data_IF_620272519025
#
_entry.id   IF_620272519025
#
_cell.length_a   1.000
_cell.length_b   1.000
_cell.length_c   1.000
_cell.angle_alpha   90.00
_cell.angle_beta   90.00
_cell.angle_gamma   90.00
#
_symmetry.space_group_name_H-M   'P 1'
#
loop_
_entity.id
_entity.type
_entity.pdbx_description
1 polymer ?
#
# COMPACT_ATOMS: atom_id res chain seq x y z
N UNK A 1 0.48 -2.27 7.96
CA UNK A 1 -0.17 -1.30 7.60
C UNK A 1 -0.32 -0.02 8.18
N UNK A 2 -0.57 0.45 9.30
CA UNK A 2 -0.58 1.19 9.55
C UNK A 2 0.56 2.77 9.35
N UNK A 3 2.03 2.07 9.41
CA UNK A 3 3.08 2.92 9.27
C UNK A 3 3.77 2.78 8.15
N UNK A 4 2.61 1.74 7.22
CA UNK A 4 3.13 2.03 5.59
C UNK A 4 2.23 2.88 5.22
N UNK A 5 1.07 3.34 5.39
CA UNK A 5 -0.09 4.30 5.14
C UNK A 5 1.11 5.56 5.75
N UNK A 6 1.49 5.87 6.86
CA UNK A 6 2.08 7.03 7.58
C UNK A 6 3.61 7.25 6.25
N UNK A 7 4.37 6.24 6.26
CA UNK A 7 4.92 6.47 4.97
C UNK A 7 4.72 6.86 3.77
N UNK A 8 3.81 6.44 3.42
CA UNK A 8 3.21 6.65 2.05
C UNK A 8 3.28 5.82 1.23
N UNK A 9 3.53 5.04 1.30
CA UNK A 9 3.98 3.46 0.43
C UNK A 9 3.09 2.84 -0.72
N UNK A 10 3.02 3.20 -1.99
CA UNK A 10 2.87 2.54 -3.15
C UNK A 10 3.32 2.43 -4.11
N UNK A 11 3.58 0.93 -4.27
CA UNK A 11 4.39 0.33 -5.06
C UNK A 11 3.96 0.60 -6.95
N UNK A 12 5.01 0.92 -7.56
CA UNK A 12 4.27 1.37 -8.88
C UNK A 12 3.39 1.97 -9.31
N UNK A 13 2.63 3.05 -8.32
CA UNK A 13 2.24 4.05 -7.94
C UNK A 13 0.29 3.40 -8.33
N UNK A 14 0.41 2.04 -7.63
CA UNK A 14 -0.67 1.23 -7.81
C UNK A 14 -1.02 0.40 -6.40
N UNK A 15 -0.19 -0.28 -6.20
CA UNK A 15 -0.30 -1.34 -5.01
C UNK A 15 0.63 -1.04 -3.69
N UNK A 16 -0.65 -1.25 -2.71
CA UNK A 16 -0.72 -0.99 -1.66
C UNK A 16 0.01 -2.07 -0.61
N UNK A 17 0.98 -2.77 -1.39
CA UNK A 17 2.01 -4.23 -0.50
C UNK A 17 1.40 -4.72 0.48
N UNK A 18 0.01 -4.70 0.50
CA UNK A 18 -0.50 -5.83 1.19
C UNK A 18 -0.23 -6.98 2.09
N UNK A 19 0.48 -8.24 0.78
CA UNK A 19 1.10 -9.02 0.74
C UNK A 19 2.61 -9.18 1.45
N UNK A 20 3.25 -7.77 0.91
CA UNK A 20 4.74 -7.51 0.55
C UNK A 20 5.10 -7.39 2.58
N UNK A 21 4.05 -6.41 2.59
CA UNK A 21 4.11 -6.39 4.16
C UNK A 21 3.89 -7.11 5.31
N UNK A 22 3.34 -7.81 4.94
CA UNK A 22 2.87 -9.12 5.49
C UNK A 22 4.08 -9.92 6.14
N UNK A 23 5.10 -10.72 4.84
CA UNK A 23 6.33 -11.18 5.10
C UNK A 23 7.00 -10.95 6.28
N UNK A 24 7.21 -9.70 6.35
CA UNK A 24 8.66 -9.61 7.48
C UNK A 24 7.56 -9.61 8.65
N UNK A 25 6.84 -9.27 8.55
CA UNK A 25 6.13 -9.69 10.33
C UNK A 25 6.02 -11.02 11.01
N UNK A 26 5.60 -11.57 9.60
CA UNK A 26 5.90 -13.25 9.57
C UNK A 26 6.85 -14.18 10.09
N UNK A 27 8.01 -13.41 9.01
CA UNK A 27 9.34 -13.91 9.35
C UNK A 27 10.01 -13.63 11.08
N UNK A 28 9.92 -12.44 11.49
CA UNK A 28 9.84 -11.99 12.55
C UNK A 28 9.37 -13.37 13.42
N UNK A 29 8.15 -13.85 13.66
CA UNK A 29 7.23 -14.98 14.70
C UNK A 29 7.40 -15.99 14.29
N UNK A 30 7.96 -16.30 12.84
CA UNK A 30 8.92 -17.85 12.87
C UNK A 30 10.36 -18.37 13.41
N UNK A 31 10.77 -16.71 13.15
CA UNK A 31 12.69 -16.75 13.73
C UNK A 31 12.43 -17.11 15.03
N UNK A 32 11.77 -16.34 16.08
CA UNK A 32 11.23 -16.30 17.29
C UNK A 32 10.99 -17.57 17.73
N UNK A 33 9.70 -18.47 16.53
CA UNK A 33 9.36 -19.33 17.31
C UNK A 33 10.66 -20.63 17.42
N UNK A 34 10.88 -20.94 16.40
CA UNK A 34 12.63 -21.74 15.93
C UNK A 34 13.51 -21.26 16.84
N UNK A 35 14.06 -20.09 17.07
CA UNK A 35 15.12 -19.96 18.29
C UNK A 35 14.47 -20.24 20.15
N UNK A 36 13.05 -20.70 19.92
CA UNK A 36 12.36 -20.90 20.86
C UNK A 36 12.25 -22.39 21.18
N UNK A 37 12.36 -23.16 19.93
CA UNK A 37 11.91 -24.27 19.92
C UNK A 37 13.43 -25.03 19.81
N UNK A 38 14.18 -24.69 19.64
CA UNK A 38 15.65 -24.82 19.17
C UNK A 38 15.65 -25.61 17.60
N UNK A 39 14.98 -24.95 16.98
CA UNK A 39 15.42 -25.62 15.56
C UNK A 39 16.21 -25.15 14.67
N UNK A 40 16.29 -25.93 13.65
CA UNK A 40 17.90 -25.96 12.89
C UNK A 40 17.00 -25.29 11.35
N UNK A 41 15.75 -25.71 10.96
CA UNK A 41 15.42 -25.21 9.82
C UNK A 41 14.01 -24.26 9.94
N UNK A 42 13.97 -23.46 8.85
CA UNK A 42 12.68 -22.65 8.31
C UNK A 42 12.11 -23.46 7.31
N UNK A 43 11.06 -23.10 7.30
CA UNK A 43 9.96 -23.90 5.90
C UNK A 43 9.31 -23.45 5.37
N UNK A 44 9.47 -22.48 4.08
CA UNK A 44 8.14 -21.83 3.34
C UNK A 44 7.70 -22.62 2.52
N UNK A 45 6.34 -22.46 2.12
CA UNK A 45 5.65 -22.94 0.73
C UNK A 45 5.47 -21.55 -0.65
N UNK A 46 6.49 -21.11 -0.92
CA UNK A 46 6.78 -19.83 -1.77
C UNK A 46 7.04 -20.47 -2.89
N UNK A 47 6.48 -20.49 -3.88
CA UNK A 47 6.60 -20.78 -5.23
C UNK A 47 8.09 -20.40 -5.80
N UNK A 48 9.02 -20.56 -6.72
CA UNK A 48 10.18 -20.52 -7.02
C UNK A 48 10.27 -18.93 -7.81
N UNK A 49 8.56 -18.49 -8.77
CA UNK A 49 8.27 -17.62 -9.64
C UNK A 49 7.97 -16.72 -8.81
N UNK A 50 7.79 -16.54 -7.35
CA UNK A 50 7.55 -15.87 -6.72
C UNK A 50 7.78 -14.95 -6.04
N UNK A 51 7.61 -13.11 -5.69
CA UNK A 51 7.97 -12.73 -4.71
C UNK A 51 8.53 -13.18 -3.22
N UNK A 52 7.87 -13.88 -2.55
CA UNK A 52 7.34 -13.83 -1.34
C UNK A 52 8.67 -14.68 -0.42
N UNK A 53 9.18 -16.00 -1.86
CA UNK A 53 10.45 -16.70 -1.33
C UNK A 53 11.41 -15.84 -1.02
N UNK A 54 11.80 -15.00 -1.73
CA UNK A 54 13.08 -13.64 -1.68
C UNK A 54 12.38 -12.91 -0.42
N UNK A 55 10.91 -12.52 -0.05
CA UNK A 55 10.80 -11.47 1.42
C UNK A 55 10.64 -12.32 2.60
N UNK A 56 10.72 -13.79 2.51
CA UNK A 56 10.75 -14.51 3.49
C UNK A 56 12.59 -15.08 3.87
N UNK A 57 13.33 -15.34 2.91
CA UNK A 57 14.80 -15.82 3.13
C UNK A 57 15.49 -14.21 3.25
N UNK A 58 15.61 -13.54 2.45
CA UNK A 58 15.86 -11.93 3.20
C UNK A 58 15.64 -11.78 4.21
N UNK A 59 14.66 -11.16 5.24
CA UNK A 59 14.19 -11.50 6.63
C UNK A 59 15.04 -12.47 7.22
N UNK A 60 14.42 -13.98 7.02
CA UNK A 60 15.47 -14.89 8.07
C UNK A 60 16.30 -15.03 8.25
N UNK A 61 17.74 -14.12 6.81
CA UNK A 61 19.04 -14.45 7.40
C UNK A 61 19.09 -12.77 7.97
N UNK A 62 18.76 -11.90 7.69
CA UNK A 62 18.69 -10.46 8.67
C UNK A 62 18.60 -11.07 9.87
N UNK A 63 17.54 -11.11 10.37
CA UNK A 63 17.23 -11.65 11.48
C UNK A 63 17.75 -13.04 12.60
N UNK A 64 18.13 -13.83 11.81
CA UNK A 64 18.95 -15.09 12.15
C UNK A 64 20.12 -15.44 11.15
N UNK A 65 21.03 -14.76 10.91
CA UNK A 65 22.14 -15.40 10.10
C UNK A 65 22.10 -16.50 9.88
N UNK A 66 22.59 -17.56 10.62
CA UNK A 66 22.72 -18.68 11.04
C UNK A 66 21.32 -20.19 10.77
N UNK A 67 20.15 -19.06 10.32
CA UNK A 67 19.40 -20.18 10.23
C UNK A 67 19.15 -20.45 8.72
N UNK A 68 18.68 -21.61 8.61
CA UNK A 68 18.78 -22.72 7.21
C UNK A 68 17.56 -22.68 6.89
N UNK A 69 17.19 -22.44 5.54
CA UNK A 69 15.90 -22.44 4.93
C UNK A 69 15.55 -23.57 4.24
N UNK A 70 14.94 -24.46 4.13
CA UNK A 70 14.16 -25.32 3.43
C UNK A 70 12.66 -24.86 2.59
N UNK A 71 12.91 -24.76 1.32
CA UNK A 71 12.15 -24.41 0.07
C UNK A 71 11.77 -25.56 -0.77
N UNK A 72 10.59 -26.15 -0.33
CA UNK A 72 10.71 -27.51 -1.31
C UNK A 72 10.71 -27.14 -2.96
N UNK A 73 9.87 -25.98 -3.22
CA UNK A 73 9.57 -25.28 -4.69
C UNK A 73 11.08 -25.20 -5.41
N UNK A 74 12.01 -24.94 -4.78
CA UNK A 74 13.37 -25.12 -5.55
C UNK A 74 14.28 -26.18 -5.31
N UNK A 75 13.87 -27.19 -4.56
CA UNK A 75 14.49 -28.55 -4.18
C UNK A 75 14.21 -29.28 -5.75
N UNK A 76 15.28 -29.77 -6.20
CA UNK A 76 15.24 -30.49 -7.90
C UNK A 76 13.94 -31.50 -7.38
N UNK A 77 14.13 -32.60 -6.21
CA UNK A 77 13.54 -33.95 -5.67
C UNK A 77 11.76 -33.21 -5.38
N UNK A 78 11.54 -32.25 -4.98
CA UNK A 78 10.22 -31.68 -4.67
C UNK A 78 9.29 -31.42 -6.32
N UNK A 79 10.61 -30.48 -7.13
CA UNK A 79 9.76 -29.55 -8.14
C UNK A 79 9.13 -30.33 -9.60
N UNK A 80 10.04 -31.87 -9.48
CA UNK A 80 10.20 -32.57 -10.73
C UNK A 80 9.39 -33.28 -9.99
N UNK A 81 8.93 -34.03 -8.26
CA UNK A 81 7.72 -34.75 -8.58
C UNK A 81 6.59 -34.20 -8.37
N UNK A 82 6.78 -33.00 -8.32
CA UNK A 82 5.40 -32.17 -8.39
C UNK A 82 5.36 -30.98 -9.40
N UNK A 83 4.79 -31.65 -10.75
CA UNK A 83 4.70 -30.36 -11.68
C UNK A 83 3.71 -29.22 -11.43
N UNK A 84 2.78 -29.66 -11.00
CA UNK A 84 1.37 -28.79 -10.79
C UNK A 84 0.74 -29.49 -9.22
N UNK A 85 -0.78 -28.51 -9.04
CA UNK A 85 -1.63 -28.65 -8.26
C UNK A 85 -2.18 -29.91 -8.35
N UNK A 86 -2.27 -30.92 -9.54
CA UNK A 86 -2.88 -32.11 -9.73
C UNK A 86 -2.25 -32.85 -8.99
N UNK A 87 -0.61 -33.03 -9.69
CA UNK A 87 0.13 -33.94 -8.48
C UNK A 87 0.12 -33.80 -6.85
N UNK A 88 0.26 -32.23 -6.17
CA UNK A 88 -0.21 -32.02 -4.77
C UNK A 88 -1.79 -32.84 -4.19
N UNK A 89 -2.65 -32.73 -5.13
CA UNK A 89 -3.65 -33.52 -4.64
C UNK A 89 -3.76 -34.86 -4.62
N UNK A 90 -3.31 -35.44 -5.93
CA UNK A 90 -3.01 -36.66 -6.05
C UNK A 90 -2.09 -37.24 -4.83
N UNK A 91 -1.26 -36.24 -4.25
CA UNK A 91 -0.44 -37.06 -3.52
C UNK A 91 -1.09 -36.75 -2.06
N UNK A 92 -2.15 -35.87 -1.75
CA UNK A 92 -2.40 -35.65 -0.33
C UNK A 92 -3.44 -36.83 -0.96
N UNK A 93 -4.36 -37.29 -1.28
CA UNK A 93 -4.99 -38.32 -1.41
C UNK A 93 -4.64 -39.60 -1.44
N UNK A 94 -3.61 -39.86 -1.42
CA UNK A 94 -2.79 -40.86 -1.55
C UNK A 94 -2.02 -41.01 -0.09
N UNK A 95 -1.86 -39.91 0.56
CA UNK A 95 -0.86 -39.86 2.21
C UNK A 95 -2.58 -39.70 2.68
N UNK A 96 -3.49 -39.91 2.58
CA UNK A 96 -4.76 -38.90 3.35
C UNK A 96 -4.49 -37.99 4.10
N UNK A 97 -3.96 -37.21 3.29
CA UNK A 97 -3.91 -36.07 4.29
C UNK A 97 -5.19 -34.83 3.39
N UNK A 98 -5.89 -34.55 4.82
CA UNK A 98 -6.80 -33.87 4.37
C UNK A 98 -7.14 -32.31 3.66
N UNK A 99 -7.47 -31.94 2.31
CA UNK A 99 -7.13 -30.69 1.61
C UNK A 99 -9.14 -30.47 1.59
N UNK A 100 -8.87 -29.17 1.62
CA UNK A 100 -9.83 -28.08 1.91
C UNK A 100 -10.20 -27.61 0.49
N UNK A 101 -8.97 -27.79 -0.96
CA UNK A 101 -9.08 -27.54 -2.30
C UNK A 101 -9.72 -28.42 -3.09
N UNK A 102 -11.11 -27.36 -3.48
CA UNK A 102 -11.44 -27.78 -4.53
C UNK A 102 -11.30 -27.68 -5.86
N UNK A 103 -11.37 -28.38 -7.03
CA UNK A 103 -11.05 -27.95 -8.32
C UNK A 103 -11.54 -26.33 -8.87
N UNK A 104 -12.70 -25.98 -8.19
CA UNK A 104 -13.82 -24.68 -8.37
C UNK A 104 -13.41 -23.56 -8.32
N UNK A 105 -12.07 -23.08 -7.81
CA UNK A 105 -11.26 -22.22 -7.79
C UNK A 105 -10.07 -21.85 -8.70
N UNK A 106 -10.63 -21.31 -9.84
CA UNK A 106 -9.16 -21.16 -10.81
C UNK A 106 -7.64 -20.59 -10.26
N UNK A 107 -8.06 -19.40 -9.76
CA UNK A 107 -7.02 -18.56 -9.40
C UNK A 107 -6.60 -18.77 -7.64
N UNK A 108 -5.93 -18.38 -7.36
CA UNK A 108 -4.62 -18.60 -5.79
C UNK A 108 -4.97 -16.98 -5.13
N UNK A 109 -5.42 -17.28 -3.85
CA UNK A 109 -5.83 -15.81 -2.62
C UNK A 109 -4.26 -15.88 -2.03
N UNK A 110 -4.28 -14.44 -1.47
CA UNK A 110 -4.11 -14.64 -0.71
C UNK A 110 -4.20 -12.89 0.75
N UNK A 111 -4.63 -13.43 1.71
CA UNK A 111 -5.46 -12.44 2.48
C UNK A 111 -5.26 -12.54 3.96
N UNK A 112 -5.34 -11.22 4.64
CA UNK A 112 -4.66 -10.36 5.41
C UNK A 112 -5.79 -9.13 5.91
N UNK A 113 -5.62 -9.13 7.08
CA UNK A 113 -6.14 -7.40 7.09
C UNK A 113 -5.99 -6.72 6.59
N UNK A 114 -5.27 -6.12 6.03
CA UNK A 114 -4.82 -5.07 4.96
C UNK A 114 -5.74 -5.40 3.61
N UNK A 115 -5.69 -6.01 3.28
CA UNK A 115 -5.80 -6.33 1.62
C UNK A 115 -6.36 -8.52 1.55
N UNK A 116 -7.01 -8.39 0.44
CA UNK A 116 -6.23 -9.82 -0.47
C UNK A 116 -6.22 -9.84 -1.67
N UNK A 117 -5.28 -10.34 -2.25
CA UNK A 117 -4.78 -10.46 -3.93
C UNK A 117 -5.29 -11.96 -4.30
N UNK A 118 -5.73 -11.84 -5.73
CA UNK A 118 -6.17 -12.83 -6.51
C UNK A 118 -5.27 -12.68 -8.28
N UNK A 119 -4.47 -13.90 -8.13
CA UNK A 119 -3.63 -13.92 -9.15
C UNK A 119 -3.58 -15.63 -9.71
N UNK A 120 -2.92 -15.81 -10.78
CA UNK A 120 -2.97 -17.45 -11.73
C UNK A 120 -4.27 -18.02 -12.05
N UNK A 121 -4.15 -18.77 -13.17
CA UNK A 121 -5.10 -19.25 -14.38
C UNK A 121 -5.72 -18.23 -14.56
N UNK A 122 -7.55 -17.92 -14.70
CA UNK A 122 -7.92 -17.39 -16.00
C UNK A 122 -7.54 -15.80 -15.71
N UNK A 123 -6.73 -15.45 -14.60
CA UNK A 123 -5.91 -14.20 -14.57
C UNK A 123 -4.40 -14.32 -15.17
N UNK A 124 -4.11 -15.27 -15.76
CA UNK A 124 -2.95 -14.96 -15.95
C UNK A 124 -2.55 -14.31 -17.59
N UNK A 125 -4.06 -14.18 -18.22
CA UNK A 125 -4.04 -13.54 -19.61
C UNK A 125 -5.10 -12.43 -19.04
N UNK A 126 -3.83 -11.28 -19.38
CA UNK A 126 -4.02 -9.94 -19.27
C UNK A 126 -5.78 -9.35 -19.79
N UNK A 127 -5.81 -9.87 -20.62
CA UNK A 127 -7.33 -9.21 -21.31
C UNK A 127 -8.47 -10.08 -21.32
N UNK A 128 -8.50 -11.26 -20.20
CA UNK A 128 -9.12 -11.64 -19.69
C UNK A 128 -10.18 -10.82 -18.43
N UNK A 129 -11.57 -10.78 -18.65
CA UNK A 129 -12.45 -9.83 -17.33
C UNK A 129 -12.42 -10.95 -16.08
N UNK A 130 -11.89 -10.10 -14.94
CA UNK A 130 -12.17 -11.03 -13.92
C UNK A 130 -13.34 -11.31 -13.26
N UNK A 131 -13.64 -12.77 -13.41
CA UNK A 131 -14.82 -13.28 -13.01
C UNK A 131 -15.58 -12.88 -11.97
N UNK A 132 -17.54 -13.11 -12.41
CA UNK A 132 -17.95 -12.53 -11.22
C UNK A 132 -18.15 -13.05 -10.20
N UNK A 133 -18.04 -12.73 -8.90
CA UNK A 133 -17.72 -13.27 -7.69
C UNK A 133 -16.56 -13.21 -7.38
N UNK A 134 -15.65 -12.68 -7.91
CA UNK A 134 -14.16 -12.79 -7.80
C UNK A 134 -13.41 -12.03 -5.92
N UNK A 135 -14.21 -11.27 -6.09
CA UNK A 135 -13.93 -10.05 -4.89
C UNK A 135 -14.63 -10.45 -3.89
N UNK A 136 -13.84 -10.64 -2.45
CA UNK A 136 -14.51 -10.80 -0.80
C UNK A 136 -14.81 -9.80 -0.57
N UNK A 137 -13.58 -8.95 -0.16
CA UNK A 137 -13.66 -7.70 0.67
C UNK A 137 -14.67 -6.97 0.42
N UNK A 138 -15.17 -6.60 -0.92
CA UNK A 138 -16.12 -5.51 -1.12
C UNK A 138 -17.10 -5.81 -2.05
N UNK A 139 -17.82 -4.97 -2.25
CA UNK A 139 -19.34 -5.24 -2.83
C UNK A 139 -18.82 -4.55 -4.79
N UNK A 140 -19.58 -5.33 -5.42
CA UNK A 140 -19.56 -4.99 -6.83
C UNK A 140 -20.40 -3.39 -6.82
N UNK A 141 -20.12 -2.53 -7.70
CA UNK A 141 -20.39 -1.41 -7.39
C UNK A 141 -22.08 -1.33 -7.61
N UNK A 142 -22.59 -2.01 -8.51
CA UNK A 142 -23.88 -2.49 -8.96
C UNK A 142 -24.72 -2.77 -7.82
N UNK A 143 -24.13 -3.01 -6.51
CA UNK A 143 -24.43 -3.17 -5.53
C UNK A 143 -24.21 -2.66 -4.15
N UNK A 144 -23.20 -1.99 -3.97
CA UNK A 144 -22.77 -1.27 -3.34
C UNK A 144 -24.07 -0.37 -2.60
N UNK A 145 -23.79 0.50 -1.66
CA UNK A 145 -25.02 1.61 -0.80
C UNK A 145 -25.33 2.25 -1.92
N UNK A 146 -26.35 2.85 -1.93
CA UNK A 146 -26.97 3.98 -2.64
C UNK A 146 -26.62 5.18 -2.29
N UNK A 147 -26.43 4.98 -0.93
CA UNK A 147 -25.91 6.72 -0.04
C UNK A 147 -24.62 6.94 0.14
N UNK A 148 -24.02 8.31 0.36
CA UNK A 148 -22.53 8.25 0.93
C UNK A 148 -22.40 7.83 2.18
N UNK A 149 -21.44 7.51 2.57
CA UNK A 149 -20.66 7.49 3.96
C UNK A 149 -19.27 8.82 4.37
N UNK A 150 -19.72 9.47 5.34
CA UNK A 150 -19.11 10.58 5.64
C UNK A 150 -18.56 10.21 7.14
N UNK A 151 -17.04 10.10 7.11
CA UNK A 151 -16.73 10.01 8.11
C UNK A 151 -15.65 11.15 8.47
N UNK A 152 -14.88 10.90 9.77
CA UNK A 152 -13.46 12.14 9.89
C UNK A 152 -12.30 10.97 10.72
N UNK A 153 -11.47 11.36 10.16
CA UNK A 153 -10.47 10.49 10.23
C UNK A 153 -9.22 11.42 11.02
N UNK A 154 -8.54 11.17 12.32
CA UNK A 154 -7.67 12.19 13.27
C UNK A 154 -6.24 11.28 12.84
N UNK A 155 -5.27 12.02 12.55
CA UNK A 155 -3.98 11.50 12.54
C UNK A 155 -3.06 12.28 14.06
N UNK A 156 -2.28 11.56 14.39
CA UNK A 156 -1.09 11.89 14.90
C UNK A 156 0.13 11.35 14.75
N UNK A 157 1.02 12.60 14.34
CA UNK A 157 2.41 12.09 13.15
C UNK A 157 2.02 11.46 12.25
N UNK A 158 1.28 11.63 11.59
CA UNK A 158 0.77 10.90 10.23
C UNK A 158 0.17 9.17 10.39
N UNK A 159 0.29 8.94 11.76
CA UNK A 159 -0.98 7.84 11.92
C UNK A 159 -2.09 7.91 12.14
N UNK A 160 -3.02 6.97 11.61
CA UNK A 160 -4.31 7.40 12.01
C UNK A 160 -4.81 6.84 13.30
N UNK A 161 -5.32 7.41 14.24
CA UNK A 161 -5.43 7.74 15.81
C UNK A 161 -6.84 7.31 15.94
N UNK A 162 -7.99 8.24 15.16
CA UNK A 162 -9.20 7.72 15.56
C UNK A 162 -10.25 7.61 14.11
N UNK A 163 -11.05 6.99 14.01
CA UNK A 163 -11.91 7.08 12.88
C UNK A 163 -13.46 7.50 13.49
N UNK A 164 -14.16 8.73 13.57
CA UNK A 164 -15.67 9.11 13.47
C UNK A 164 -16.80 8.98 12.50
N UNK A 165 -17.56 7.89 12.86
CA UNK A 165 -18.67 8.17 11.98
C UNK A 165 -20.04 9.28 12.72
N UNK A 166 -20.00 10.31 12.10
CA UNK A 166 -20.95 11.20 13.07
C UNK A 166 -22.32 11.13 13.22
N UNK A 167 -23.09 10.01 12.74
CA UNK A 167 -24.26 9.71 12.15
C UNK A 167 -24.69 10.50 11.25
N UNK A 168 -25.74 9.12 10.63
CA UNK A 168 -26.36 9.71 9.48
C UNK A 168 -27.32 8.39 8.78
N UNK A 169 -26.56 7.77 7.21
CA UNK A 169 -27.20 6.53 7.16
C UNK A 169 -26.60 5.36 8.06
N UNK A 170 -25.37 5.24 8.29
CA UNK A 170 -24.68 4.72 9.50
C UNK A 170 -24.89 5.19 11.03
N UNK A 171 -24.59 3.85 11.63
CA UNK A 171 -24.40 4.21 12.88
C UNK A 171 -23.59 4.89 13.76
N UNK A 172 -23.85 5.79 14.47
CA UNK A 172 -22.22 6.59 15.27
C UNK A 172 -21.49 5.99 15.82
N UNK A 173 -20.08 6.17 15.59
CA UNK A 173 -19.07 5.51 16.19
C UNK A 173 -18.06 6.22 16.45
N UNK A 174 -17.07 5.94 17.38
CA UNK A 174 -15.71 6.39 17.23
C UNK A 174 -14.93 4.94 17.98
N UNK A 175 -13.85 5.29 16.36
CA UNK A 175 -13.02 3.60 16.92
C UNK A 175 -11.43 4.73 17.34
N UNK A 176 -10.98 3.67 18.55
CA UNK A 176 -9.51 4.10 18.13
C UNK A 176 -8.40 3.10 18.48
N UNK A 177 -8.67 2.17 18.90
CA UNK A 177 -8.39 0.94 18.45
C UNK A 177 -7.42 0.70 16.91
N UNK A 178 -5.91 0.85 17.29
CA UNK A 178 -5.54 0.29 15.92
C UNK A 178 -6.15 -0.64 14.74
N UNK A 179 -6.42 -1.59 15.71
CA UNK A 179 -7.07 -2.94 14.83
C UNK A 179 -8.78 -2.75 14.22
N UNK A 180 -9.31 -2.09 15.21
CA UNK A 180 -10.84 -1.77 15.21
C UNK A 180 -10.69 -0.69 14.06
N UNK A 181 -9.92 0.36 14.12
CA UNK A 181 -10.25 1.28 12.72
C UNK A 181 -9.91 0.55 11.50
N UNK A 182 -8.90 -0.40 11.09
CA UNK A 182 -8.44 -1.21 9.95
C UNK A 182 -9.93 -1.97 9.85
N UNK A 183 -10.66 -2.59 10.52
CA UNK A 183 -11.47 -3.50 10.78
C UNK A 183 -12.74 -2.41 9.84
N UNK A 184 -13.17 -1.45 10.80
CA UNK A 184 -13.97 -0.63 10.81
C UNK A 184 -14.38 0.16 9.22
N UNK A 185 -12.71 0.52 9.10
CA UNK A 185 -12.49 0.99 6.99
C UNK A 185 -12.66 -0.16 6.29
N UNK A 186 -12.31 -1.03 6.67
CA UNK A 186 -12.50 -2.43 5.65
C UNK A 186 -13.97 -3.18 5.02
N UNK A 187 -14.99 -2.36 6.40
CA UNK A 187 -16.31 -3.09 6.02
C UNK A 187 -16.75 -1.82 5.88
N UNK A 188 -16.67 -0.48 5.78
CA UNK A 188 -17.18 0.79 5.31
C UNK A 188 -16.71 0.38 3.69
N UNK A 189 -15.57 0.64 3.54
CA UNK A 189 -15.26 0.49 2.15
C UNK A 189 -15.47 -0.93 1.50
N UNK A 190 -15.90 -1.85 2.13
CA UNK A 190 -15.64 -2.72 1.82
C UNK A 190 -17.40 -2.82 1.05
N UNK A 191 -18.48 -1.88 1.61
CA UNK A 191 -19.92 -2.04 1.37
C UNK A 191 -20.00 -0.83 0.32
N UNK A 192 -18.69 0.04 -0.14
CA UNK A 192 -18.90 1.00 -1.48
C UNK A 192 -18.11 0.55 -1.81
N UNK A 193 -17.57 -0.94 -2.56
CA UNK A 193 -16.45 -0.95 -3.52
C UNK A 193 -15.47 -0.77 -3.53
N UNK A 194 -14.81 0.04 -2.80
CA UNK A 194 -13.64 1.07 -2.58
C UNK A 194 -12.25 -0.04 -2.54
N UNK A 195 -11.37 0.25 -3.43
CA UNK A 195 -10.00 -0.21 -2.70
C UNK A 195 -9.11 -1.45 -4.01
N UNK A 196 -10.33 -1.96 -5.15
CA UNK A 196 -10.62 -2.83 -5.71
C UNK A 196 -9.70 -1.98 -6.97
N UNK A 197 -8.71 -2.92 -7.16
CA UNK A 197 -7.34 -2.98 -7.75
C UNK A 197 -6.86 -3.89 -9.02
N UNK A 198 -7.13 -3.92 -10.61
CA UNK A 198 -6.36 -4.45 -11.53
C UNK A 198 -5.04 -4.44 -12.05
N UNK A 199 -4.28 -5.10 -12.05
CA UNK A 199 -2.58 -4.19 -12.35
C UNK A 199 -1.67 -5.56 -13.17
N UNK A 200 -0.76 -4.95 -14.06
CA UNK A 200 0.32 -5.41 -14.35
C UNK A 200 1.53 -5.37 -13.72
N UNK A 201 1.99 -6.03 -12.55
CA UNK A 201 3.49 -5.68 -11.83
C UNK A 201 4.33 -6.11 -12.04
N UNK A 202 5.69 -5.45 -12.14
CA UNK A 202 7.06 -5.97 -12.35
C UNK A 202 7.14 -6.92 -11.15
N UNK A 203 7.49 -7.71 -11.22
CA UNK A 203 8.30 -9.35 -10.14
C UNK A 203 9.89 -8.87 -9.98
N UNK A 204 10.43 -8.98 -8.71
CA UNK A 204 11.59 -8.54 -8.52
C UNK A 204 12.64 -8.99 -9.03
N UNK A 205 11.99 -10.86 -9.46
CA UNK A 205 12.57 -11.59 -10.55
C UNK A 205 12.85 -11.38 -11.83
N UNK A 206 12.27 -10.01 -12.40
CA UNK A 206 11.83 -9.51 -14.09
C UNK A 206 10.77 -10.07 -14.54
N UNK A 207 9.84 -10.73 -13.86
CA UNK A 207 8.84 -11.22 -15.01
C UNK A 207 7.58 -10.34 -14.47
N UNK A 208 6.91 -9.65 -15.51
CA UNK A 208 5.37 -9.23 -15.14
C UNK A 208 4.51 -10.14 -14.56
N UNK A 209 3.61 -9.72 -14.22
CA UNK A 209 2.37 -10.61 -13.49
C UNK A 209 1.02 -9.74 -13.56
N UNK A 210 0.08 -10.12 -13.92
CA UNK A 210 -1.16 -9.50 -13.64
C UNK A 210 -1.59 -9.93 -12.31
N UNK A 211 -2.30 -9.06 -11.55
CA UNK A 211 -2.66 -9.62 -10.01
C UNK A 211 -3.69 -8.72 -9.86
N UNK A 212 -5.09 -9.09 -9.20
CA UNK A 212 -6.43 -8.07 -8.66
C UNK A 212 -5.73 -7.84 -6.89
N UNK A 213 -6.27 -6.74 -6.39
CA UNK A 213 -6.00 -6.43 -5.21
C UNK A 213 -7.60 -5.69 -4.56
N UNK A 214 -7.67 -6.33 -3.32
CA UNK A 214 -8.70 -5.62 -2.59
C UNK A 214 -8.83 -5.08 -1.30
N UNK A 215 -7.87 -3.29 -1.10
CA UNK A 215 -7.24 -2.81 -0.09
C UNK A 215 -8.48 -1.42 0.19
N UNK A 216 -9.48 -2.30 1.28
CA UNK A 216 -10.13 -1.15 1.36
C UNK A 216 -9.51 0.65 2.07
N UNK A 217 -9.41 -0.29 3.69
CA UNK A 217 -9.42 0.29 4.65
C UNK A 217 -7.76 0.95 4.34
N UNK A 218 -6.87 0.20 3.54
CA UNK A 218 -5.56 1.00 2.68
C UNK A 218 -5.74 2.44 1.92
N UNK A 219 -6.61 2.12 1.12
CA UNK A 219 -7.17 3.18 -0.15
C UNK A 219 -7.84 4.46 0.90
N UNK A 220 -8.57 3.78 1.69
CA UNK A 220 -8.95 5.00 2.30
C UNK A 220 -8.12 5.96 3.38
N UNK A 221 -7.50 5.12 4.07
CA UNK A 221 -6.35 5.88 4.80
C UNK A 221 -5.08 6.48 3.76
N UNK A 222 -4.98 6.00 2.50
CA UNK A 222 -3.54 6.57 1.86
C UNK A 222 -4.60 8.09 1.16
N UNK A 223 -5.37 7.95 0.74
CA UNK A 223 -6.23 9.10 0.19
C UNK A 223 -6.53 10.54 1.54
N UNK A 224 -6.64 9.82 2.18
CA UNK A 224 -6.92 10.65 3.64
C UNK A 224 -5.69 11.00 4.35
N UNK A 225 -4.22 10.32 3.96
CA UNK A 225 -3.16 10.74 4.70
C UNK A 225 -2.66 11.55 3.66
N UNK A 226 -2.22 11.21 2.63
CA UNK A 226 -1.44 12.25 1.11
C UNK A 226 -2.20 13.68 1.29
N UNK A 227 -3.79 13.90 1.51
CA UNK A 227 -4.34 15.07 1.77
C UNK A 227 -4.02 15.92 2.70
N UNK A 228 -3.59 15.18 4.30
CA UNK A 228 -3.32 15.73 5.34
C UNK A 228 -1.85 16.37 4.98
N UNK A 229 -0.86 15.51 4.51
CA UNK A 229 0.37 16.01 4.42
C UNK A 229 0.41 17.10 3.13
N UNK A 230 -0.19 17.04 2.15
CA UNK A 230 0.20 18.30 1.49
C UNK A 230 -0.81 19.39 2.00
N UNK A 231 -1.52 19.35 2.94
CA UNK A 231 -1.31 20.70 3.97
C UNK A 231 -0.32 20.76 5.34
N UNK A 232 0.36 20.05 5.79
CA UNK A 232 1.05 20.03 7.16
C UNK A 232 2.45 19.87 6.64
N UNK A 233 3.03 19.67 4.90
CA UNK A 233 4.54 19.99 5.27
C UNK A 233 4.83 20.63 4.00
N UNK A 234 6.16 21.15 4.49
CA UNK A 234 6.46 22.29 3.29
C UNK A 234 6.56 21.32 2.19
N UNK A 235 6.67 22.99 1.11
CA UNK A 235 6.69 21.92 -0.50
C UNK A 235 8.15 21.11 -0.85
N UNK A 236 8.94 21.65 -0.48
CA UNK A 236 10.02 21.07 -0.78
C UNK A 236 10.47 19.50 0.08
N UNK A 237 10.08 19.50 1.69
CA UNK A 237 10.07 18.30 2.41
C UNK A 237 9.25 16.99 1.68
N UNK A 238 8.17 17.47 1.00
CA UNK A 238 7.03 17.03 0.53
C UNK A 238 7.54 16.29 -0.75
N UNK A 239 8.35 17.11 -1.54
CA UNK A 239 8.75 16.43 -2.97
C UNK A 239 10.27 15.51 -2.22
N UNK A 240 10.59 15.80 -1.36
CA UNK A 240 12.26 14.75 -0.92
C UNK A 240 11.24 13.59 -0.39
N UNK A 241 10.68 13.80 0.03
CA UNK A 241 9.38 12.93 0.53
C UNK A 241 9.16 11.61 -0.37
N UNK A 242 8.61 12.49 -1.33
CA UNK A 242 8.26 11.53 -2.22
C UNK A 242 9.23 10.64 -3.21
N UNK A 243 9.99 11.57 -3.13
CA UNK A 243 11.52 10.10 -3.28
C UNK A 243 11.97 9.01 -2.62
N UNK A 244 11.67 9.13 -1.59
CA UNK A 244 12.02 8.03 -0.59
C UNK A 244 10.91 7.13 -0.44
N UNK A 245 9.33 7.75 -0.66
CA UNK A 245 8.56 6.91 -0.44
C UNK A 245 8.17 5.95 -1.46
N UNK A 246 9.01 5.93 -2.84
CA UNK A 246 9.08 5.39 -3.70
C UNK A 246 10.37 4.58 -3.59
N UNK A 247 11.29 4.34 -3.17
CA UNK A 247 12.05 3.81 -2.95
C UNK A 247 12.25 2.73 -1.74
N UNK A 248 11.26 3.38 -0.49
CA UNK A 248 10.82 2.56 0.33
C UNK A 248 9.87 1.44 -0.35
N UNK A 249 9.05 1.98 -0.72
CA UNK A 249 7.79 0.82 -1.51
C UNK A 249 8.96 -0.04 -2.22
N UNK A 250 9.34 0.04 -2.81
CA UNK A 250 10.71 -0.77 -3.97
C UNK A 250 11.13 -1.76 -2.59
N UNK A 251 11.73 -1.33 -1.53
CA UNK A 251 12.43 -2.16 -0.60
C UNK A 251 11.36 -3.39 0.15
N UNK A 252 10.14 -2.78 0.59
CA UNK A 252 9.26 -3.24 1.07
C UNK A 252 8.91 -4.41 -0.32
N UNK A 253 8.78 -4.26 -1.65
CA UNK A 253 8.46 -5.04 -2.41
C UNK A 253 9.62 -6.29 -2.70
N UNK A 254 10.74 -5.66 -2.79
CA UNK A 254 11.75 -6.72 -3.00
C UNK A 254 11.99 -7.87 -1.89
N UNK A 255 11.76 -7.72 -0.62
CA UNK A 255 11.80 -8.47 0.54
C UNK A 255 13.39 -7.68 1.54
N UNK A 256 13.29 -6.53 1.63
CA UNK A 256 14.64 -6.01 1.81
C UNK A 256 13.93 -4.79 3.37
N UNK A 257 13.23 -4.91 4.01
CA UNK A 257 12.57 -4.83 5.15
C UNK A 257 13.54 -4.83 5.94
N UNK A 258 14.26 -5.21 5.99
CA UNK A 258 15.35 -5.08 7.29
C UNK A 258 16.64 -4.78 6.92
N UNK A 259 16.78 -4.59 5.58
CA UNK A 259 18.28 -4.12 5.29
C UNK A 259 18.21 -2.38 5.67
N UNK A 260 19.57 -2.10 5.70
CA UNK A 260 20.41 -0.33 6.33
C UNK A 260 19.39 0.79 5.57
N UNK A 261 19.67 0.31 3.83
CA UNK A 261 19.11 1.47 2.98
C UNK A 261 17.57 1.72 3.51
N UNK A 262 16.96 0.69 4.00
CA UNK A 262 15.10 0.66 4.62
C UNK A 262 15.25 1.45 5.52
N UNK A 263 16.50 0.26 6.49
CA UNK A 263 16.17 0.96 8.04
C UNK A 263 16.37 2.83 7.84
N UNK A 264 17.24 3.43 7.01
CA UNK A 264 17.23 4.60 7.03
C UNK A 264 16.74 5.32 6.12
N UNK A 265 15.63 4.83 5.23
CA UNK A 265 14.79 5.37 4.45
C UNK A 265 13.29 5.89 5.23
N UNK A 266 13.49 4.37 6.38
CA UNK A 266 12.11 4.38 7.44
C UNK A 266 12.07 5.77 8.09
N UNK A 267 13.36 5.67 9.01
CA UNK A 267 13.88 7.13 9.91
C UNK A 267 13.55 8.30 9.22
N UNK A 268 13.95 8.44 8.12
CA UNK A 268 13.78 9.99 7.34
C UNK A 268 11.94 10.09 7.35
N UNK A 269 11.55 9.13 6.74
CA UNK A 269 10.11 8.83 5.88
C UNK A 269 9.33 8.72 7.59
N UNK A 270 9.48 8.44 8.89
CA UNK A 270 9.02 8.90 10.00
C UNK A 270 9.10 10.16 10.37
N UNK A 271 10.48 10.90 10.54
CA UNK A 271 10.42 12.24 10.77
C UNK A 271 9.69 12.91 9.97
N UNK A 272 9.53 13.14 8.73
CA UNK A 272 8.49 13.87 8.15
C UNK A 272 7.35 13.74 8.59
N UNK A 273 7.11 12.96 9.63
CA UNK A 273 5.51 13.26 9.72
C UNK A 273 5.44 13.74 11.25
N UNK A 274 6.74 14.29 11.68
CA UNK A 274 6.47 14.99 13.07
C UNK A 274 4.97 16.10 13.24
N UNK A 275 4.93 16.73 11.93
CA UNK A 275 4.28 17.63 12.00
C UNK A 275 2.70 17.75 10.90
N UNK A 276 3.01 15.74 10.77
CA UNK A 276 1.13 15.69 10.19
C UNK A 276 0.57 14.89 11.05
N UNK A 277 -0.15 16.15 11.49
CA UNK A 277 -1.43 16.03 12.96
C UNK A 277 -2.78 16.45 12.81
N UNK A 278 -3.20 16.08 12.58
CA UNK A 278 -4.96 17.15 12.11
C UNK A 278 -6.39 15.92 11.49
N UNK A 279 -7.41 16.10 11.45
CA UNK A 279 -8.59 15.47 11.08
C UNK A 279 -8.84 15.88 9.33
N UNK A 280 -8.91 14.52 8.54
CA UNK A 280 -9.55 14.75 7.31
C UNK A 280 -11.08 14.05 7.14
N UNK A 281 -11.60 14.95 6.79
CA UNK A 281 -13.13 14.20 7.06
C UNK A 281 -13.39 13.56 5.04
N UNK A 282 -13.48 12.52 4.68
CA UNK A 282 -13.71 12.08 3.89
C UNK A 282 -15.30 11.23 3.44
N UNK A 283 -15.55 11.09 2.20
CA UNK A 283 -16.76 10.59 1.49
C UNK A 283 -16.50 9.79 0.86
N UNK A 284 -17.37 8.64 1.49
CA UNK A 284 -17.21 7.04 0.82
C UNK A 284 -18.16 6.25 -0.27
N UNK A 285 -17.88 6.71 -1.43
CA UNK A 285 -19.41 6.71 -2.22
C UNK A 285 -18.79 5.81 -3.23
N UNK A 286 -19.86 4.56 -3.54
CA UNK A 286 -19.31 4.01 -5.30
C UNK A 286 -17.79 3.55 -6.14
N UNK A 287 -17.26 3.40 -4.76
CA UNK A 287 -15.65 2.61 -5.34
C UNK A 287 -14.39 3.92 -5.17
N UNK A 288 -15.30 5.34 -4.79
CA UNK A 288 -14.50 6.95 -4.63
C UNK A 288 -14.61 6.79 -3.13
N UNK A 289 -13.28 7.41 -2.91
CA UNK A 289 -12.70 8.23 -1.51
C UNK A 289 -12.97 10.26 -2.15
N UNK A 290 -13.80 10.67 -1.70
CA UNK A 290 -13.78 11.95 -2.03
C UNK A 290 -13.19 12.74 -0.69
N UNK A 291 -12.64 13.82 -0.99
CA UNK A 291 -12.12 14.60 0.71
C UNK A 291 -12.78 15.41 0.40
N UNK A 292 -13.89 15.73 1.78
CA UNK A 292 -14.83 17.02 2.15
C UNK A 292 -14.07 18.01 2.58
N UNK A 293 -13.49 18.06 3.68
CA UNK A 293 -12.38 18.75 4.25
C UNK A 293 -11.07 18.02 4.96
N UNK A 294 -10.72 19.22 5.25
CA UNK A 294 -9.49 18.91 6.22
C UNK A 294 -9.12 20.53 7.56
N UNK A 295 -8.52 19.44 8.73
CA UNK A 295 -7.86 20.76 9.58
C UNK A 295 -6.83 20.48 10.11
N UNK A 296 -6.03 20.96 10.44
CA UNK A 296 -5.35 20.83 11.51
C UNK A 296 -4.32 21.88 12.26
N UNK A 297 -4.02 21.94 13.86
CA UNK A 297 -3.38 22.75 14.64
C UNK A 297 -2.09 22.94 14.15
N UNK A 298 -1.30 22.15 13.23
CA UNK A 298 0.12 22.13 13.01
C UNK A 298 -0.12 22.81 11.49
N UNK A 299 -0.61 23.16 10.82
CA UNK A 299 -1.26 23.36 9.34
C UNK A 299 -0.30 24.42 8.84
N UNK A 300 0.37 24.30 7.48
CA UNK A 300 1.29 25.44 7.17
C UNK A 300 0.73 26.17 6.00
N UNK A 301 -0.83 26.08 6.27
CA UNK A 301 -1.87 26.82 5.21
C UNK A 301 -1.98 28.29 5.92
N UNK A 302 -1.95 29.15 5.72
CA UNK A 302 -2.23 30.26 5.84
C UNK A 302 -3.15 31.41 5.54
N UNK A 303 -4.87 31.48 5.42
CA UNK A 303 -5.58 31.61 4.67
C UNK A 303 -5.78 33.39 4.66
N UNK A 304 -5.11 33.96 5.61
CA UNK A 304 -5.24 35.32 5.33
C UNK A 304 -4.25 35.57 3.92
N UNK A 305 -3.14 35.05 4.09
CA UNK A 305 -1.76 35.39 3.19
C UNK A 305 -2.62 35.04 1.80
N UNK A 306 -3.11 33.56 1.21
CA UNK A 306 -4.02 33.26 -0.12
C UNK A 306 -5.28 33.93 -0.33
N UNK A 307 -5.76 34.94 0.46
CA UNK A 307 -6.98 35.34 0.64
C UNK A 307 -7.11 36.08 -0.76
N UNK A 308 -8.25 35.93 -1.26
CA UNK A 308 -8.58 37.01 -2.98
C UNK A 308 -8.92 38.35 -2.37
N UNK A 309 -9.80 38.04 -1.05
CA UNK A 309 -10.95 39.30 -0.77
C UNK A 309 -10.36 40.12 0.38
N UNK A 310 -8.29 39.74 0.76
CA UNK A 310 -8.04 40.92 1.55
C UNK A 310 -6.87 40.46 1.02
N UNK A 311 -5.89 41.62 1.04
CA UNK A 311 -4.83 42.13 0.63
C UNK A 311 -3.33 40.88 1.16
N UNK A 312 -3.87 40.72 2.84
CA UNK A 312 -3.59 39.56 3.36
C UNK A 312 -1.29 39.40 3.13
N UNK A 313 -0.82 40.25 4.17
CA UNK A 313 0.52 40.18 4.80
C UNK A 313 1.43 39.79 3.34
N UNK A 314 0.80 39.71 1.62
CA UNK A 314 2.04 39.32 0.80
C UNK A 314 1.89 40.50 -0.04
N UNK A 315 3.19 40.81 -0.71
CA UNK A 315 3.47 41.86 -1.10
C UNK A 315 3.19 41.83 -2.79
N UNK A 316 2.12 42.09 -3.60
CA UNK A 316 1.89 41.75 -5.34
C UNK A 316 3.30 41.88 -5.86
N UNK A 317 4.55 43.03 -5.77
CA UNK A 317 5.39 43.84 -6.83
C UNK A 317 6.73 42.43 -6.81
N UNK A 318 6.74 41.88 -5.46
CA UNK A 318 7.45 40.89 -5.34
C UNK A 318 7.96 40.20 -6.62
N UNK A 319 6.45 39.06 -7.30
CA UNK A 319 6.18 38.46 -8.16
C UNK A 319 6.55 38.83 -9.61
N UNK A 320 6.87 40.30 -9.63
CA UNK A 320 7.58 40.84 -10.75
C UNK A 320 8.94 40.59 -11.09
N UNK A 321 9.68 40.65 -10.41
CA UNK A 321 10.99 40.36 -9.83
C UNK A 321 11.28 38.57 -9.80
N UNK A 322 10.63 37.98 -9.09
CA UNK A 322 10.53 36.28 -8.85
C UNK A 322 10.27 36.11 -10.30
N UNK A 323 8.96 36.13 -10.87
CA UNK A 323 8.60 35.41 -12.27
C UNK A 323 10.07 35.80 -13.40
N UNK A 324 10.40 37.29 -13.30
CA UNK A 324 11.47 37.47 -14.20
C UNK A 324 12.75 36.88 -13.85
N UNK A 325 13.20 36.40 -12.95
CA UNK A 325 14.03 35.84 -12.65
C UNK A 325 14.21 34.17 -12.73
N UNK A 326 12.93 33.37 -12.94
CA UNK A 326 12.72 32.29 -13.25
C UNK A 326 12.40 32.30 -14.77
N UNK A 327 12.06 33.21 -15.46
CA UNK A 327 11.93 33.15 -16.62
C UNK A 327 13.29 33.13 -17.58
N UNK A 328 14.45 33.52 -16.75
CA UNK A 328 15.63 33.92 -17.69
C UNK A 328 16.46 32.71 -18.52
N UNK A 329 15.84 31.59 -17.68
CA UNK A 329 16.93 30.36 -18.29
C UNK A 329 15.69 30.31 -19.20
N UNK A 330 14.54 30.17 -19.34
CA UNK A 330 13.40 30.09 -20.13
C UNK A 330 13.23 30.88 -21.88
N UNK A 331 13.76 32.06 -21.20
CA UNK A 331 14.03 32.94 -22.15
C UNK A 331 15.27 32.57 -23.16
N UNK A 332 16.75 32.42 -22.38
CA UNK A 332 17.37 31.91 -23.06
C UNK A 332 17.09 30.79 -23.77
N UNK A 333 16.95 29.73 -23.28
CA UNK A 333 16.83 28.57 -24.00
C UNK A 333 15.77 28.85 -25.65
N UNK A 334 15.01 29.43 -25.33
CA UNK A 334 13.93 29.95 -26.46
C UNK A 334 14.66 30.46 -27.38
N UNK A 335 15.78 31.28 -27.23
CA UNK A 335 16.64 32.22 -28.01
C UNK A 335 17.75 31.15 -28.90
N UNK A 336 18.19 30.20 -28.03
CA UNK A 336 19.15 28.85 -28.48
C UNK A 336 18.29 28.33 -29.33
N UNK A 337 17.04 28.00 -29.09
CA UNK A 337 16.58 27.27 -30.37
C UNK A 337 16.01 27.52 -31.36
N UNK A 338 16.19 28.73 -31.65
CA UNK A 338 15.53 30.02 -32.50
C UNK A 338 17.03 30.08 -33.60
N UNK A 339 17.90 30.24 -33.07
CA UNK A 339 19.12 29.95 -33.37
C UNK A 339 19.92 29.10 -34.30
N UNK A 340 19.64 27.85 -33.62
CA UNK A 340 20.02 26.42 -33.93
C UNK A 340 18.52 25.62 -35.14
N UNK A 341 17.78 27.00 -35.26
CA UNK A 341 16.75 25.88 -36.23
C UNK A 341 16.86 27.19 -38.04
N UNK A 342 18.13 27.60 -37.91
CA UNK A 342 18.89 27.47 -39.30
C UNK A 342 19.58 26.66 -39.46
#
# INVERSE_FOLDING_TARGET
MLPAVQMGLVYESRYYLGTSLARPCISVGIVKAAKKLGAKYISHGATGKGNDQVRFELSVYSLWPEGKVIAPWRLPEFFERFQGRSDLIEFAKKENIPVSATPKAPWSTDENIMHISYESGVLEDPAAVPPAGIYKMTRDLQHTEDYASVIDINFEKGLPVSVKIPSGHEKALLVTDALAIVETLNKLGGQHGIGRIDIVENRFLGLKSRGLYETPAGTILHVAHVDLEAYALDREVLRIKKYLQDKMADFVYNGFWFSPEANYTRKCLEHSQDTVTGTVTVQLFKGNVDILARKSSTSLYNQELVSMDVAGGFSPEDSTGFININALRLKEYARFVKQTKM
#
